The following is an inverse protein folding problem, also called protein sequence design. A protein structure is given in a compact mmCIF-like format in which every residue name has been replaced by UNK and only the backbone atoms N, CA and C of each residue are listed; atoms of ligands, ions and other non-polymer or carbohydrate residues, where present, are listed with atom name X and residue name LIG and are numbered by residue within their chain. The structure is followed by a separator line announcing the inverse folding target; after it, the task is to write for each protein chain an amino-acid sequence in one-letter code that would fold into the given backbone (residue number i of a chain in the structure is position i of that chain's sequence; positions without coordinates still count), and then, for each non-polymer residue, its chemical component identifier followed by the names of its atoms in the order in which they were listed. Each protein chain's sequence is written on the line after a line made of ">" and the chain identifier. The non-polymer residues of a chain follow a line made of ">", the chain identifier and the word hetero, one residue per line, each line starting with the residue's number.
data_IF_872684141921
#
_entry.id   IF_872684141921
#
_cell.length_a   1.000
_cell.length_b   1.000
_cell.length_c   1.000
_cell.angle_alpha   90.00
_cell.angle_beta   90.00
_cell.angle_gamma   90.00
#
_symmetry.space_group_name_H-M   'P 1'
#
loop_
_entity.id
_entity.type
_entity.pdbx_description
1 polymer ?
#
# COMPACT_ATOMS: atom_id res chain seq x y z
N UNK A 1 -2.53 -2.20 3.91
CA UNK A 1 -2.54 -1.80 2.88
C UNK A 1 -1.55 -2.00 2.02
N UNK A 2 -1.65 -1.28 0.71
CA UNK A 2 -0.63 -1.56 -0.45
C UNK A 2 0.31 -0.14 -0.02
N UNK A 3 1.37 0.00 -1.49
CA UNK A 3 2.65 0.61 -0.93
C UNK A 3 2.02 2.07 -1.42
N UNK A 4 1.22 2.67 -1.76
CA UNK A 4 0.70 3.99 -2.00
C UNK A 4 0.68 4.69 -0.42
N UNK A 5 -0.35 3.59 0.31
CA UNK A 5 -0.66 4.28 1.62
C UNK A 5 -0.18 4.56 2.45
N UNK A 6 0.75 3.76 2.31
CA UNK A 6 2.02 3.10 3.12
C UNK A 6 3.06 4.94 3.64
N UNK A 7 3.09 4.66 1.73
CA UNK A 7 4.08 6.15 1.68
C UNK A 7 3.26 7.58 1.85
N UNK A 8 1.97 7.52 1.62
CA UNK A 8 1.09 8.70 2.17
C UNK A 8 1.52 8.86 3.62
N UNK A 9 0.83 8.11 4.32
CA UNK A 9 1.02 8.20 5.70
C UNK A 9 2.52 8.24 6.70
N UNK A 10 3.72 7.35 5.77
CA UNK A 10 5.00 7.63 6.60
C UNK A 10 5.72 8.62 6.30
N UNK A 11 4.99 9.91 6.09
CA UNK A 11 6.04 11.00 5.46
C UNK A 11 6.66 11.56 4.24
N UNK A 12 7.10 12.53 4.51
CA UNK A 12 7.79 12.71 3.16
C UNK A 12 9.48 12.88 2.80
N UNK A 13 10.51 12.85 4.13
CA UNK A 13 11.18 13.31 4.13
C UNK A 13 12.17 11.46 3.58
N UNK A 14 13.03 11.37 2.73
CA UNK A 14 13.94 10.42 2.20
C UNK A 14 13.81 9.33 3.08
N UNK A 15 14.16 9.20 4.19
CA UNK A 15 14.18 8.14 5.22
C UNK A 15 12.95 7.46 5.31
N UNK A 16 11.98 8.57 5.83
CA UNK A 16 10.55 8.00 6.12
C UNK A 16 9.98 7.22 4.70
N UNK A 17 10.10 7.67 3.49
CA UNK A 17 9.81 7.40 2.57
C UNK A 17 10.76 5.72 2.08
N UNK A 18 11.64 5.25 2.17
CA UNK A 18 12.42 4.65 2.42
C UNK A 18 11.81 2.89 3.36
N UNK A 19 11.85 3.85 4.33
CA UNK A 19 11.50 3.13 5.18
C UNK A 19 9.89 2.63 5.58
N UNK A 20 8.95 3.27 5.10
CA UNK A 20 7.68 3.07 4.13
C UNK A 20 7.53 2.04 3.28
N UNK A 21 8.16 2.19 2.33
CA UNK A 21 8.83 0.74 1.10
C UNK A 21 9.46 -0.57 2.46
N UNK A 22 10.27 -0.24 2.70
CA UNK A 22 11.50 -1.31 3.63
C UNK A 22 9.95 -2.23 4.62
N UNK A 23 9.58 -1.72 5.28
CA UNK A 23 8.69 -2.62 5.43
C UNK A 23 7.57 -3.71 5.06
N UNK A 24 7.77 -3.40 3.62
CA UNK A 24 7.29 -5.23 2.93
C UNK A 24 8.21 -6.04 2.94
N UNK A 25 9.82 -5.47 3.16
CA UNK A 25 10.64 -6.65 2.75
C UNK A 25 11.34 -6.63 4.28
N UNK A 26 11.43 -6.06 4.93
CA UNK A 26 12.36 -6.03 5.91
C UNK A 26 12.05 -7.04 7.17
N UNK A 27 12.27 -8.35 7.12
CA UNK A 27 11.49 -8.60 8.45
C UNK A 27 12.59 -8.84 9.87
N UNK A 28 11.38 -9.56 10.66
CA UNK A 28 12.56 -9.71 12.01
C UNK A 28 12.76 -8.08 12.99
N UNK A 29 13.24 -8.59 13.98
CA UNK A 29 13.50 -7.29 14.79
C UNK A 29 14.70 -5.95 13.59
N UNK A 30 13.80 -4.90 14.27
CA UNK A 30 15.12 -3.98 14.31
C UNK A 30 15.79 -3.94 15.09
N UNK A 31 17.45 -3.50 14.66
CA UNK A 31 18.16 -3.28 15.59
C UNK A 31 19.25 -2.40 15.37
N UNK A 32 19.21 -1.30 14.54
CA UNK A 32 19.89 -0.32 14.83
C UNK A 32 20.79 -0.61 12.96
N UNK A 33 20.06 -1.67 12.52
CA UNK A 33 20.85 -2.21 10.84
C UNK A 33 20.63 -1.03 9.96
N UNK A 34 19.69 -0.10 10.12
CA UNK A 34 19.07 1.06 9.21
C UNK A 34 19.54 2.95 9.93
N UNK A 35 19.65 4.14 9.74
CA UNK A 35 19.40 4.84 10.26
C UNK A 35 17.76 4.87 10.95
N UNK A 36 18.16 5.27 12.10
CA UNK A 36 16.60 5.65 13.00
C UNK A 36 15.44 6.22 12.25
N UNK A 37 15.22 6.96 11.21
CA UNK A 37 14.22 7.60 10.51
C UNK A 37 13.92 6.41 9.80
N UNK A 38 14.31 5.55 9.08
CA UNK A 38 14.29 4.31 7.92
C UNK A 38 13.19 3.56 9.15
N UNK A 39 14.42 2.93 10.56
CA UNK A 39 13.38 2.22 11.07
C UNK A 39 12.25 2.41 12.01
N UNK A 40 11.93 3.57 12.46
CA UNK A 40 10.90 4.19 12.33
C UNK A 40 9.74 4.15 11.81
N UNK A 41 9.93 4.70 10.38
CA UNK A 41 8.86 4.51 9.52
C UNK A 41 8.73 2.98 9.59
N UNK A 42 9.34 2.41 9.40
CA UNK A 42 9.32 0.52 9.24
C UNK A 42 8.72 -0.04 10.39
N UNK A 43 8.80 0.81 11.70
CA UNK A 43 7.61 0.64 12.73
C UNK A 43 6.49 1.08 12.64
N UNK A 44 6.04 2.55 11.96
CA UNK A 44 4.87 3.02 11.43
C UNK A 44 4.21 1.86 10.10
N UNK A 45 4.95 1.60 9.65
CA UNK A 45 4.40 0.43 8.34
C UNK A 45 3.82 -0.66 9.24
N UNK A 46 4.25 -1.36 9.86
CA UNK A 46 3.84 -2.43 10.81
C UNK A 46 2.77 -2.28 11.71
N UNK A 47 2.98 -1.02 12.28
CA UNK A 47 2.05 -0.59 13.13
C UNK A 47 0.26 0.12 12.43
N UNK A 48 0.55 0.76 11.09
CA UNK A 48 -0.71 0.51 10.19
C UNK A 48 -1.18 -0.75 9.74
N UNK A 49 -0.76 -1.49 8.95
CA UNK A 49 -0.55 -3.01 9.13
C UNK A 49 -1.28 -3.51 9.95
N UNK A 50 -0.84 -3.19 11.26
CA UNK A 50 -1.89 -3.89 12.92
C UNK A 50 -2.94 -3.48 13.10
N UNK A 51 -3.59 -2.36 12.40
CA UNK A 51 -4.24 -0.98 12.55
C UNK A 51 -5.30 -1.75 11.79
N UNK A 52 -4.96 -1.88 10.76
CA UNK A 52 -5.98 -2.20 9.38
C UNK A 52 -6.30 -3.33 9.35
N UNK A 53 -5.62 -4.44 9.80
CA UNK A 53 -6.58 -5.97 10.35
C UNK A 53 -7.02 -5.96 11.47
N UNK A 54 -7.19 -5.39 12.14
CA UNK A 54 -7.99 -4.99 13.27
C UNK A 54 -9.12 -4.05 13.40
N UNK A 55 -9.33 -3.73 12.11
CA UNK A 55 -10.07 -2.27 12.28
C UNK A 55 -11.34 -2.86 11.54
N UNK A 56 -12.54 -2.81 12.59
CA UNK A 56 -13.93 -3.02 12.34
C UNK A 56 -14.90 -2.57 11.15
N UNK A 57 -14.54 -1.76 10.22
CA UNK A 57 -14.43 -1.14 9.19
C UNK A 57 -13.84 -1.73 8.07
N UNK A 58 -13.00 -2.42 8.45
CA UNK A 58 -11.87 -3.35 7.34
C UNK A 58 -12.11 -5.02 7.29
N UNK A 59 -12.58 -5.29 8.61
CA UNK A 59 -13.57 -6.61 8.91
C UNK A 59 -14.87 -6.09 8.28
N UNK A 60 -15.99 -5.25 7.91
CA UNK A 60 -17.11 -5.27 6.81
C UNK A 60 -16.92 -5.08 5.38
N UNK A 61 -15.50 -4.92 5.20
CA UNK A 61 -15.32 -4.37 3.63
C UNK A 61 -14.95 -5.86 3.02
N UNK A 62 -14.50 -6.49 4.02
CA UNK A 62 -13.73 -8.00 3.59
C UNK A 62 -14.94 -9.28 3.91
N UNK A 63 -15.77 -8.88 4.82
CA UNK A 63 -17.49 -9.43 4.28
C UNK A 63 -18.11 -9.18 3.12
N UNK A 64 -17.79 -8.84 2.47
CA UNK A 64 -18.51 -8.58 1.20
C UNK A 64 -17.65 -9.35 0.33
N UNK A 65 -16.78 -9.57 0.37
CA UNK A 65 -15.97 -11.00 -0.73
C UNK A 65 -17.08 -12.03 -0.57
N UNK A 66 -17.15 -12.64 -1.81
CA UNK A 66 -17.55 -14.04 -1.36
C UNK A 66 -16.85 -15.15 -0.63
N UNK A 67 -17.24 -16.32 -0.45
CA UNK A 67 -16.58 -17.38 0.27
C UNK A 67 -15.78 -17.74 -0.24
N UNK A 68 -15.82 -17.98 -1.20
CA UNK A 68 -14.85 -19.14 -2.14
C UNK A 68 -12.97 -17.75 -2.17
N UNK A 69 -13.41 -16.78 -1.94
CA UNK A 69 -12.14 -15.66 -2.05
C UNK A 69 -12.12 -14.80 -0.72
N UNK A 70 -12.68 -15.40 0.56
CA UNK A 70 -11.90 -15.01 1.49
C UNK A 70 -10.35 -14.94 1.70
N UNK A 71 -9.87 -15.89 1.52
CA UNK A 71 -8.58 -16.29 1.62
C UNK A 71 -7.75 -15.48 1.36
N UNK A 72 -7.52 -14.63 0.14
CA UNK A 72 -7.11 -13.45 -0.77
C UNK A 72 -8.19 -12.15 -0.57
N UNK A 73 -8.84 -12.01 0.65
CA UNK A 73 -9.88 -10.89 0.51
C UNK A 73 -8.94 -9.87 0.58
N UNK A 74 -8.08 -9.65 1.89
CA UNK A 74 -7.41 -8.89 1.98
C UNK A 74 -6.02 -8.00 1.29
N UNK A 75 -5.76 -9.13 0.43
CA UNK A 75 -4.68 -8.88 -0.68
C UNK A 75 -5.48 -7.90 -1.80
N UNK A 76 -6.73 -8.27 -2.24
CA UNK A 76 -7.16 -7.70 -3.05
C UNK A 76 -7.61 -6.45 -2.59
N UNK A 77 -7.72 -6.07 -1.46
CA UNK A 77 -8.50 -5.38 -0.64
C UNK A 77 -7.53 -3.92 -0.61
N UNK A 78 -6.37 -4.95 0.00
CA UNK A 78 -5.32 -3.64 0.29
C UNK A 78 -4.92 -2.44 -1.05
N UNK A 79 -4.99 -3.58 -2.19
CA UNK A 79 -4.50 -2.68 -3.60
C UNK A 79 -5.66 -2.12 -4.51
N UNK A 80 -7.29 -2.21 -3.90
CA UNK A 80 -8.30 -1.48 -4.17
C UNK A 80 -8.23 -0.40 -2.74
N UNK A 81 -7.63 -0.43 -2.23
CA UNK A 81 -7.66 0.87 -1.16
C UNK A 81 -6.55 1.56 -1.60
N UNK A 82 -5.70 1.27 -2.38
CA UNK A 82 -4.22 2.14 -2.85
C UNK A 82 -5.24 2.78 -3.87
N UNK A 83 -5.84 2.04 -5.09
CA UNK A 83 -6.76 2.42 -6.07
C UNK A 83 -7.59 3.61 -5.49
N UNK A 84 -8.61 3.60 -4.54
CA UNK A 84 -9.32 4.50 -4.07
C UNK A 84 -8.52 5.78 -3.45
N UNK A 85 -7.11 5.51 -2.86
CA UNK A 85 -6.65 6.54 -2.30
C UNK A 85 -5.82 7.32 -3.69
N UNK A 86 -5.36 6.89 -5.01
CA UNK A 86 -5.10 7.06 -5.99
C UNK A 86 -5.81 8.11 -6.49
N UNK A 87 -7.21 7.74 -7.18
CA UNK A 87 -8.44 8.05 -7.65
C UNK A 87 -9.00 9.63 -6.89
N UNK A 88 -8.99 9.49 -5.39
CA UNK A 88 -9.62 10.53 -4.72
C UNK A 88 -8.34 11.03 -3.96
N UNK A 89 -7.21 11.22 -4.77
CA UNK A 89 -5.85 11.91 -3.65
C UNK A 89 -6.01 13.17 -3.18
N UNK A 90 -6.74 14.16 -4.24
CA UNK A 90 -6.78 15.60 -3.55
C UNK A 90 -8.11 15.46 -2.26
N UNK A 91 -8.51 14.87 -2.01
CA UNK A 91 -8.92 14.67 -0.91
C UNK A 91 -8.46 14.45 0.64
N UNK A 92 -6.94 13.34 -0.02
CA UNK A 92 -6.26 13.15 1.15
C UNK A 92 -5.24 14.10 1.31
N UNK A 93 -4.88 14.74 0.30
CA UNK A 93 -3.13 14.86 0.19
C UNK A 93 -3.39 16.64 -0.77
N UNK A 94 -2.56 17.86 -0.04
CA UNK A 94 -2.49 18.93 -0.56
C UNK A 94 -1.24 19.30 -2.22
N UNK A 95 -0.72 18.23 -2.28
CA UNK A 95 0.17 18.01 -3.36
C UNK A 95 -0.52 17.34 -4.57
N UNK A 96 -0.63 17.61 -5.52
CA UNK A 96 -0.88 16.69 -7.14
C UNK A 96 0.05 15.36 -6.85
N UNK A 97 -0.48 14.17 -6.58
CA UNK A 97 -0.28 12.81 -6.90
C UNK A 97 1.56 12.60 -7.64
N UNK A 98 1.41 13.00 -9.24
CA UNK A 98 2.47 12.92 -10.31
C UNK A 98 3.79 13.85 -9.12
N UNK A 99 3.58 14.69 -8.27
CA UNK A 99 4.83 15.35 -7.72
C UNK A 99 5.15 14.55 -6.88
N UNK A 100 3.86 13.94 -5.97
CA UNK A 100 4.29 12.84 -4.57
C UNK A 100 5.05 11.56 -5.46
N UNK A 101 4.62 11.02 -6.36
CA UNK A 101 5.50 9.49 -6.60
C UNK A 101 7.02 9.83 -7.38
N UNK A 102 6.65 11.26 -8.18
CA UNK A 102 8.34 11.84 -8.52
C UNK A 102 9.31 11.94 -7.42
N UNK A 103 8.81 12.31 -6.42
CA UNK A 103 10.30 12.53 -5.41
C UNK A 103 9.77 11.06 -4.60
N UNK A 104 9.23 10.47 -4.44
CA UNK A 104 9.21 8.46 -4.37
C UNK A 104 10.27 7.88 -4.91
N UNK A 105 9.96 8.55 -6.65
CA UNK A 105 11.05 7.39 -7.52
C UNK A 105 12.37 8.38 -7.29
N UNK A 106 12.35 9.31 -7.36
CA UNK A 106 14.02 9.96 -7.13
C UNK A 106 14.64 9.39 -6.15
N UNK A 107 13.94 9.92 -4.72
CA UNK A 107 14.28 8.90 -3.06
C UNK A 107 14.69 7.32 -3.54
N UNK A 108 13.74 6.72 -4.26
CA UNK A 108 14.49 5.47 -4.60
C UNK A 108 15.23 4.82 -5.42
N UNK A 109 15.42 6.18 -6.68
CA UNK A 109 16.50 5.81 -7.98
C UNK A 109 17.93 6.08 -6.95
N UNK A 110 17.75 6.68 -6.23
CA UNK A 110 19.10 7.63 -5.86
C UNK A 110 19.80 6.68 -4.77
N UNK A 111 19.01 5.89 -3.68
CA UNK A 111 19.22 4.78 -2.59
C UNK A 111 20.70 3.68 -3.48
N UNK A 112 21.40 3.34 -3.38
CA UNK A 112 22.30 2.21 -2.88
C UNK A 112 22.35 1.06 -2.69
N UNK A 113 20.99 0.83 -1.33
CA UNK A 113 21.71 -0.31 -0.63
C UNK A 113 20.18 -0.39 -0.17
N UNK A 114 19.14 -0.95 -1.33
CA UNK A 114 17.70 -1.67 -1.29
C UNK A 114 17.83 -3.29 -1.16
N UNK A 115 17.02 -3.38 0.36
CA UNK A 115 16.42 -4.29 0.32
C UNK A 115 16.53 -5.02 -0.90
N UNK A 116 17.24 -6.72 -0.83
CA UNK A 116 17.56 -7.28 -2.12
C UNK A 116 16.08 -7.24 -3.46
N UNK A 117 14.90 -7.83 -2.57
CA UNK A 117 13.39 -7.99 -3.79
C UNK A 117 13.28 -6.75 -3.67
N UNK A 118 12.94 -5.49 -3.18
CA UNK A 118 12.96 -4.04 -3.09
C UNK A 118 13.74 -3.90 -4.94
N UNK A 119 15.04 -3.67 -4.92
CA UNK A 119 16.07 -3.63 -5.37
C UNK A 119 15.57 -4.10 -6.75
N UNK A 120 14.82 -5.66 -7.03
CA UNK A 120 14.52 -6.04 -8.10
C UNK A 120 13.37 -5.14 -8.93
N UNK A 121 12.98 -5.12 -8.29
CA UNK A 121 10.97 -4.17 -8.51
C UNK A 121 11.65 -2.50 -8.64
N UNK A 122 12.09 -2.14 -8.15
CA UNK A 122 12.23 -0.52 -8.04
C UNK A 122 12.70 -0.07 -9.37
N UNK A 123 13.37 -0.50 -10.74
CA UNK A 123 13.24 0.21 -12.02
C UNK A 123 11.94 -0.62 -12.31
N UNK A 124 11.29 -1.32 -12.26
CA UNK A 124 9.64 -1.51 -12.92
C UNK A 124 9.07 -0.09 -12.16
N UNK A 125 8.79 -0.25 -11.02
CA UNK A 125 8.17 0.89 -10.01
C UNK A 125 8.32 2.13 -10.68
N UNK A 126 9.79 2.57 -11.38
CA UNK A 126 9.87 3.77 -11.66
C UNK A 126 9.62 3.90 -12.87
N UNK A 127 9.86 3.18 -13.99
CA UNK A 127 10.21 2.53 -15.52
C UNK A 127 8.43 2.94 -15.99
N UNK A 128 7.52 2.67 -15.24
CA UNK A 128 6.03 2.65 -15.31
C UNK A 128 5.09 3.25 -14.47
N UNK A 129 5.46 4.30 -13.78
CA UNK A 129 4.77 4.87 -12.82
C UNK A 129 4.17 4.50 -11.89
N UNK A 130 4.35 3.29 -11.35
CA UNK A 130 3.51 1.94 -10.95
C UNK A 130 2.74 2.73 -10.17
N UNK A 131 3.21 3.73 -8.98
CA UNK A 131 2.41 4.27 -7.81
C UNK A 131 1.43 5.02 -8.41
N UNK A 132 1.72 6.30 -9.29
CA UNK A 132 0.26 6.79 -10.24
C UNK A 132 -0.51 6.28 -10.80
N UNK A 133 -0.10 4.71 -11.62
CA UNK A 133 -0.98 4.14 -12.34
C UNK A 133 -2.28 3.47 -11.11
N UNK A 134 -2.14 3.67 -10.18
CA UNK A 134 -3.34 3.28 -9.40
C UNK A 134 -4.39 3.85 -9.75
N UNK A 135 -4.15 5.68 -10.75
CA UNK A 135 -5.44 6.15 -10.17
C UNK A 135 -6.45 5.36 -11.56
N UNK A 136 -5.79 4.46 -11.79
CA UNK A 136 -6.46 3.85 -13.08
C UNK A 136 -7.30 2.20 -12.48
N UNK A 137 -7.88 2.18 -12.18
CA UNK A 137 -9.31 0.88 -11.87
C UNK A 137 -8.44 -0.27 -12.58
N UNK A 138 -8.23 -0.40 -13.84
CA UNK A 138 -7.77 -1.48 -15.01
C UNK A 138 -6.41 -1.69 -14.57
N UNK A 139 -5.76 -1.44 -14.37
CA UNK A 139 -4.20 -1.53 -13.67
C UNK A 139 -4.22 -2.40 -12.85
N UNK A 140 -5.12 -2.52 -11.52
CA UNK A 140 -5.41 -3.65 -10.57
C UNK A 140 -5.21 -5.29 -10.55
N UNK A 141 -5.66 -5.46 -12.27
CA UNK A 141 -5.62 -6.29 -12.65
C UNK A 141 -4.06 -7.12 -13.47
N UNK A 142 -3.13 -6.25 -13.56
CA UNK A 142 -2.17 -6.14 -13.40
C UNK A 142 -0.36 -6.14 -12.45
N UNK A 143 -1.71 -5.74 -11.36
CA UNK A 143 -0.90 -5.65 -10.25
C UNK A 143 -1.20 -7.09 -9.30
N UNK A 144 -2.14 -7.03 -9.55
CA UNK A 144 -2.98 -8.31 -8.71
C UNK A 144 -2.19 -9.55 -9.48
N UNK A 145 -2.35 -9.71 -10.69
CA UNK A 145 -1.64 -10.56 -11.94
C UNK A 145 -0.26 -10.71 -11.40
N UNK A 146 0.45 -9.69 -10.88
CA UNK A 146 2.12 -9.92 -10.69
C UNK A 146 2.17 -10.45 -8.74
N UNK A 147 1.23 -10.25 -8.34
CA UNK A 147 0.79 -10.79 -6.77
C UNK A 147 0.97 -12.06 -7.05
N UNK A 148 -0.25 -12.89 -7.58
CA UNK A 148 -0.58 -13.84 -8.02
C UNK A 148 0.36 -15.07 -8.71
N UNK A 149 1.44 -14.80 -8.98
CA UNK A 149 2.51 -15.21 -9.82
C UNK A 149 3.64 -15.73 -8.67
N UNK A 150 3.06 -15.34 -7.43
CA UNK A 150 3.84 -15.60 -5.76
C UNK A 150 3.20 -16.25 -4.64
N UNK A 151 1.62 -16.34 -5.31
CA UNK A 151 0.63 -17.34 -4.62
C UNK A 151 0.51 -19.05 -4.65
N UNK A 152 0.35 -19.69 -3.54
CA UNK A 152 0.32 -21.08 -3.87
C UNK A 152 -1.03 -21.51 -4.38
N UNK A 153 -1.76 -20.85 -4.78
CA UNK A 153 -3.30 -20.70 -5.82
C UNK A 153 -3.61 -19.21 -6.18
N UNK A 154 -2.63 -19.12 -7.47
CA UNK A 154 -2.90 -18.33 -8.28
C UNK A 154 -4.23 -17.98 -8.94
N UNK A 155 -5.10 -18.91 -8.95
CA UNK A 155 -6.13 -19.13 -9.42
C UNK A 155 -7.64 -18.39 -8.97
N UNK A 156 -7.27 -18.48 -7.11
CA UNK A 156 -7.76 -17.77 -6.84
C UNK A 156 -8.47 -16.52 -6.51
N UNK A 157 -6.80 -15.75 -7.58
CA UNK A 157 -6.97 -14.15 -8.05
C UNK A 157 -7.89 -13.95 -9.49
N UNK A 158 -7.41 -15.01 -10.19
CA UNK A 158 -7.95 -15.09 -11.57
C UNK A 158 -9.24 -14.18 -11.88
N UNK A 159 -10.20 -14.17 -10.63
CA UNK A 159 -11.40 -13.67 -11.14
C UNK A 159 -12.12 -12.39 -10.20
N UNK A 160 -10.27 -11.68 -9.74
CA UNK A 160 -10.82 -10.95 -8.65
C UNK A 160 -11.31 -9.21 -9.29
N UNK A 161 -11.06 -9.39 -9.99
CA UNK A 161 -11.31 -7.92 -11.02
C UNK A 161 -13.22 -8.28 -11.36
N UNK A 162 -13.21 -9.05 -11.54
CA UNK A 162 -14.89 -9.15 -11.80
C UNK A 162 -15.49 -9.01 -10.26
N UNK A 163 -15.29 -9.09 -9.17
CA UNK A 163 -15.68 -8.65 -7.88
C UNK A 163 -15.14 -7.82 -7.62
N UNK A 164 -14.61 -6.93 -7.64
CA UNK A 164 -13.88 -5.72 -7.39
C UNK A 164 -14.83 -5.08 -8.44
N UNK A 165 -15.27 -4.99 -9.53
CA UNK A 165 -16.43 -4.15 -10.29
C UNK A 165 -17.85 -4.26 -9.76
N UNK A 166 -18.02 -5.84 -9.13
CA UNK A 166 -19.41 -5.62 -8.56
C UNK A 166 -19.17 -5.14 -7.17
N UNK A 167 -18.60 -4.68 -6.22
CA UNK A 167 -18.05 -4.35 -4.80
C UNK A 167 -17.48 -3.06 -5.21
N UNK A 168 -16.99 -2.14 -6.25
CA UNK A 168 -16.57 -0.87 -6.67
C UNK A 168 -17.19 0.29 -5.36
N UNK A 169 -18.55 0.55 -5.58
CA UNK A 169 -19.04 1.21 -4.76
C UNK A 169 -19.14 1.01 -3.42
N UNK A 170 -19.49 -0.44 -3.01
CA UNK A 170 -19.49 -0.59 -1.41
C UNK A 170 -18.50 -0.32 -0.65
N UNK A 171 -16.96 -0.77 -1.58
CA UNK A 171 -15.78 -1.10 -1.15
C UNK A 171 -15.22 0.90 -1.15
N UNK A 172 -15.61 1.13 -1.68
CA UNK A 172 -14.84 3.04 -2.09
C UNK A 172 -15.73 3.49 -0.70
N UNK A 173 -17.39 3.32 -0.24
CA UNK A 173 -17.54 3.88 0.69
C UNK A 173 -16.49 3.76 1.88
N UNK A 174 -16.50 1.84 2.08
CA UNK A 174 -15.79 1.35 3.30
C UNK A 174 -14.32 2.16 3.47
N UNK A 175 -13.93 2.60 1.91
CA UNK A 175 -12.33 2.87 2.45
C UNK A 175 -12.54 4.67 2.86
N UNK A 176 -13.86 5.12 2.12
CA UNK A 176 -13.88 7.05 2.99
C UNK A 176 -14.36 7.22 4.17
N UNK A 177 -14.70 5.93 4.34
CA UNK A 177 -14.68 5.80 5.95
C UNK A 177 -13.55 5.42 7.08
N UNK A 178 -13.20 4.60 6.58
CA UNK A 178 -11.82 3.76 6.79
C UNK A 178 -10.65 5.05 7.18
N UNK A 179 -10.20 5.28 5.85
CA UNK A 179 -8.93 6.02 5.67
C UNK A 179 -8.44 7.01 6.60
N UNK A 180 -9.60 8.01 6.82
CA UNK A 180 -9.62 8.89 7.50
C UNK A 180 -8.80 9.07 9.21
N UNK A 181 -9.72 7.86 9.48
CA UNK A 181 -8.72 7.11 11.11
C UNK A 181 -7.69 6.71 11.25
N UNK A 182 -7.18 5.77 10.01
CA UNK A 182 -5.94 5.70 9.57
C UNK A 182 -4.74 6.97 9.60
N UNK A 183 -5.46 7.83 8.75
CA UNK A 183 -4.55 8.98 8.59
C UNK A 183 -4.48 9.42 9.94
N UNK A 184 -5.36 9.54 10.67
CA UNK A 184 -5.65 10.29 12.73
C UNK A 184 -4.80 9.23 13.25
N UNK A 185 -4.50 7.77 13.03
CA UNK A 185 -3.61 6.50 13.71
C UNK A 185 -2.50 7.30 13.13
N UNK A 186 -2.29 7.12 12.45
CA UNK A 186 -0.34 7.52 11.42
C UNK A 186 -0.28 8.75 11.88
N UNK A 187 -0.51 9.81 12.02
CA UNK A 187 -0.20 11.06 12.46
C UNK A 187 -0.20 11.19 13.89
N UNK A 188 -0.83 10.78 14.74
CA UNK A 188 -0.27 10.56 16.06
C UNK A 188 0.63 9.70 17.17
N UNK A 189 1.08 8.53 15.69
CA UNK A 189 2.10 7.71 15.83
C UNK A 189 3.65 8.15 16.66
N UNK A 190 3.61 7.58 17.99
CA UNK A 190 5.00 7.95 18.57
C UNK A 190 6.33 7.98 17.48
N UNK A 191 6.76 9.45 16.95
CA UNK A 191 7.99 9.18 15.98
C UNK A 191 9.23 9.29 17.67
N UNK A 192 9.99 7.96 17.39
CA UNK A 192 11.01 8.15 18.52
C UNK A 192 12.02 8.60 17.52
#
# INVERSE_FOLDING_TARGET
>A
MNYLAHLHLGGQRPGQLLGSLYGDFVKGRLQGQFAPEIEGAIQLHRSIDVFTDRHPLVDVALSRFSLTRRRYAGIVLDVFFDHCLARDWTLYADRPLALFTSDVYRVLSSERQLPERLAKIAPHMVANDWLGSYQEFEVLDQVLGGISRRLTRPEELAAAMQELRRLYEPLSEDFRLFYPQLQDFARNYPTT
#
